data_IF_543296343860
#
_entry.id   IF_543296343860
#
_cell.length_a   1.000
_cell.length_b   1.000
_cell.length_c   1.000
_cell.angle_alpha   90.00
_cell.angle_beta   90.00
_cell.angle_gamma   90.00
#
_symmetry.space_group_name_H-M   'P 1'
#
loop_
_entity.id
_entity.type
_entity.pdbx_description
1 polymer ?
#
# COMPACT_ATOMS: atom_id res chain seq x y z
N UNK A 1 -22.56 -18.85 -7.06
CA UNK A 1 -21.53 -19.04 -5.91
C UNK A 1 -21.01 -17.62 -5.90
N UNK A 2 -20.75 -16.92 -4.77
CA UNK A 2 -20.17 -15.81 -4.39
C UNK A 2 -19.81 -15.04 -5.91
N UNK A 3 -18.72 -15.44 -6.51
CA UNK A 3 -17.93 -15.22 -7.61
C UNK A 3 -19.36 -14.47 -8.82
N UNK A 4 -20.16 -15.00 -8.97
CA UNK A 4 -20.96 -15.08 -9.91
C UNK A 4 -22.24 -13.97 -9.41
N UNK A 5 -22.26 -14.12 -8.01
CA UNK A 5 -23.43 -13.13 -7.55
C UNK A 5 -22.47 -11.55 -7.50
N UNK A 6 -21.52 -11.32 -7.31
CA UNK A 6 -20.39 -10.32 -7.36
C UNK A 6 -20.94 -9.34 -8.66
N UNK A 7 -19.99 -10.43 -9.55
CA UNK A 7 -20.52 -10.36 -11.20
C UNK A 7 -21.64 -9.80 -11.47
N UNK A 8 -22.81 -10.15 -10.99
CA UNK A 8 -24.33 -9.61 -11.37
C UNK A 8 -24.59 -8.47 -10.44
N UNK A 9 -23.89 -8.33 -9.24
CA UNK A 9 -24.28 -6.94 -8.66
C UNK A 9 -23.29 -6.03 -9.36
N UNK A 10 -22.08 -6.13 -9.58
CA UNK A 10 -21.07 -5.05 -10.24
C UNK A 10 -21.52 -4.69 -11.81
N UNK A 11 -21.94 -5.55 -12.34
CA UNK A 11 -22.86 -5.65 -13.78
C UNK A 11 -23.81 -4.19 -13.72
N UNK A 12 -24.77 -4.05 -12.12
CA UNK A 12 -25.60 -2.89 -12.38
C UNK A 12 -24.90 -1.90 -12.33
N UNK A 13 -23.66 -2.07 -12.09
CA UNK A 13 -22.90 -0.28 -11.43
C UNK A 13 -22.23 0.24 -12.90
N UNK A 14 -22.11 1.19 -13.26
CA UNK A 14 -21.45 1.84 -14.47
C UNK A 14 -19.55 2.02 -14.05
N UNK A 15 -19.32 1.89 -14.91
CA UNK A 15 -17.96 2.08 -14.76
C UNK A 15 -17.05 0.88 -14.94
N UNK A 16 -15.65 0.71 -14.59
CA UNK A 16 -14.85 -0.23 -14.70
C UNK A 16 -14.88 -0.89 -13.44
N UNK A 17 -14.90 -2.27 -13.41
CA UNK A 17 -14.74 -2.82 -11.70
C UNK A 17 -13.40 -3.75 -12.06
N UNK A 18 -12.44 -4.17 -11.12
CA UNK A 18 -11.77 -4.95 -10.87
C UNK A 18 -11.74 -5.50 -9.13
N UNK A 19 -11.83 -6.68 -9.01
CA UNK A 19 -11.89 -7.32 -7.58
C UNK A 19 -10.99 -8.51 -7.68
N UNK A 20 -10.12 -8.61 -6.34
CA UNK A 20 -10.13 -10.04 -5.65
C UNK A 20 -10.76 -10.11 -4.79
N UNK A 21 -10.77 -11.44 -4.42
CA UNK A 21 -10.69 -12.32 -3.02
C UNK A 21 -10.11 -13.65 -2.90
N UNK A 22 -9.47 -13.66 -1.50
CA UNK A 22 -8.87 -14.62 -1.37
C UNK A 22 -9.11 -15.06 0.00
N UNK A 23 -9.89 -16.20 0.01
CA UNK A 23 -9.87 -16.74 1.36
C UNK A 23 -9.15 -17.32 2.11
N UNK A 24 -8.01 -16.85 3.60
CA UNK A 24 -7.12 -17.74 3.95
C UNK A 24 -7.25 -18.78 4.68
N UNK A 25 -8.54 -19.36 4.99
CA UNK A 25 -8.45 -20.63 5.69
C UNK A 25 -8.57 -21.33 4.56
N UNK A 26 -9.15 -21.31 3.07
CA UNK A 26 -9.41 -22.54 2.00
C UNK A 26 -8.70 -22.69 0.99
N UNK A 27 -7.84 -21.00 1.25
CA UNK A 27 -7.27 -20.62 0.26
C UNK A 27 -7.71 -20.50 -1.49
N UNK A 28 -8.85 -20.28 -0.97
CA UNK A 28 -9.86 -20.37 -2.63
C UNK A 28 -9.38 -18.77 -2.94
N UNK A 29 -9.28 -18.55 -3.95
CA UNK A 29 -9.49 -17.38 -4.68
C UNK A 29 -10.28 -17.17 -5.49
N UNK A 30 -10.54 -15.83 -6.42
CA UNK A 30 -11.12 -15.57 -7.54
C UNK A 30 -10.47 -14.03 -7.71
N UNK A 31 -10.84 -13.60 -9.09
CA UNK A 31 -10.24 -12.50 -9.30
C UNK A 31 -11.57 -11.89 -10.94
N UNK A 32 -11.79 -10.82 -10.56
CA UNK A 32 -12.90 -10.02 -12.23
C UNK A 32 -11.91 -8.89 -12.52
N UNK A 33 -11.59 -8.78 -13.70
CA UNK A 33 -11.26 -7.81 -14.40
C UNK A 33 -9.78 -7.32 -14.03
N UNK A 34 -9.49 -8.06 -13.26
CA UNK A 34 -7.60 -8.21 -12.39
C UNK A 34 -6.88 -7.81 -13.88
N UNK A 35 -6.36 -5.78 -13.84
CA UNK A 35 -5.52 -5.74 -14.77
C UNK A 35 -4.69 -4.53 -14.20
N UNK A 36 -3.86 -3.80 -14.87
CA UNK A 36 -3.18 -2.96 -13.99
C UNK A 36 -4.01 -1.41 -14.38
N UNK A 37 -4.10 -0.84 -13.08
CA UNK A 37 -5.02 0.14 -13.59
C UNK A 37 -3.97 1.81 -12.73
N UNK A 38 -4.64 2.72 -12.75
CA UNK A 38 -4.13 3.69 -11.92
C UNK A 38 -3.96 3.65 -10.29
N UNK A 39 -3.18 3.53 -9.39
CA UNK A 39 -3.30 3.09 -8.08
C UNK A 39 -4.04 4.31 -7.14
N UNK A 40 -3.70 5.76 -7.54
CA UNK A 40 -4.36 6.75 -6.57
C UNK A 40 -3.34 6.23 -5.20
N UNK A 41 -3.34 6.31 -4.17
CA UNK A 41 -2.80 6.09 -2.47
C UNK A 41 -2.82 4.56 -2.56
N UNK A 42 -3.48 3.65 -3.10
CA UNK A 42 -2.87 2.23 -2.86
C UNK A 42 -1.15 1.84 -3.13
N UNK A 43 -0.43 3.00 -4.41
CA UNK A 43 0.90 2.96 -4.49
C UNK A 43 1.42 2.51 -2.84
N UNK A 44 1.01 3.43 -1.96
CA UNK A 44 1.45 3.51 -0.66
C UNK A 44 2.11 2.74 0.43
N UNK A 45 0.76 1.60 0.27
CA UNK A 45 1.26 -0.10 0.80
C UNK A 45 2.66 -0.50 -0.08
N UNK A 46 2.83 -0.65 -1.27
CA UNK A 46 4.12 -0.97 -1.32
C UNK A 46 4.76 -0.02 -1.13
N UNK A 47 5.03 1.62 -1.55
CA UNK A 47 6.28 2.40 -0.35
C UNK A 47 6.47 1.87 0.73
N UNK A 48 5.29 1.67 1.40
CA UNK A 48 5.67 1.18 2.96
C UNK A 48 6.44 0.10 2.90
N UNK A 49 6.10 -1.27 2.43
CA UNK A 49 6.77 -2.34 2.20
C UNK A 49 8.12 -2.25 1.52
N UNK A 50 8.52 -1.90 0.53
CA UNK A 50 9.96 -1.00 0.40
C UNK A 50 10.56 -0.16 1.62
N UNK A 51 9.81 0.45 2.18
CA UNK A 51 10.43 1.13 3.34
C UNK A 51 10.69 0.22 4.34
N UNK A 52 10.22 -0.74 4.91
CA UNK A 52 10.66 -1.86 5.37
C UNK A 52 11.80 -2.65 5.13
N UNK A 53 11.64 -3.15 4.00
CA UNK A 53 13.07 -4.27 3.32
C UNK A 53 14.45 -3.13 3.55
N UNK A 54 14.21 -1.85 3.25
CA UNK A 54 15.58 -1.34 3.18
C UNK A 54 15.32 -0.39 4.41
N UNK A 55 15.21 -0.77 5.68
CA UNK A 55 15.00 0.03 6.60
C UNK A 55 16.06 0.93 7.13
N UNK A 56 16.86 -0.40 7.03
CA UNK A 56 18.58 0.68 7.42
C UNK A 56 19.23 1.45 6.87
N UNK A 57 19.08 1.35 5.59
CA UNK A 57 19.66 2.78 4.26
C UNK A 57 18.49 3.85 4.52
N UNK A 58 17.23 3.40 4.60
CA UNK A 58 16.10 4.82 5.46
C UNK A 58 16.80 5.51 6.32
N UNK A 59 17.24 4.64 7.11
CA UNK A 59 17.30 5.60 8.38
C UNK A 59 18.31 6.16 8.54
N UNK A 60 19.60 5.59 7.72
CA UNK A 60 20.64 6.11 7.46
C UNK A 60 20.69 7.85 6.64
N UNK A 61 20.03 7.23 5.58
CA UNK A 61 19.58 9.03 5.11
C UNK A 61 18.62 9.66 5.42
N UNK A 62 17.57 9.14 6.51
CA UNK A 62 17.36 10.23 7.49
C UNK A 62 18.10 11.13 8.39
N UNK A 63 18.99 10.03 8.91
CA UNK A 63 20.16 11.01 9.70
C UNK A 63 20.81 12.33 8.99
N UNK A 64 21.28 11.91 7.35
CA UNK A 64 22.15 12.30 7.31
C UNK A 64 21.50 13.42 6.48
N UNK A 65 19.91 13.82 6.06
CA UNK A 65 19.27 14.67 6.33
C UNK A 65 18.99 15.60 7.54
N UNK A 66 18.74 14.91 8.62
CA UNK A 66 18.90 15.80 10.04
C UNK A 66 20.27 16.13 10.86
N UNK A 67 21.52 15.32 9.86
CA UNK A 67 22.34 16.05 10.14
C UNK A 67 22.81 15.36 12.03
N UNK A 68 22.36 13.85 12.06
CA UNK A 68 22.57 13.40 13.11
C UNK A 68 22.72 12.13 13.29
N UNK A 69 23.51 11.48 14.30
CA UNK A 69 23.50 10.14 14.35
C UNK A 69 22.30 9.01 14.14
N UNK A 70 23.03 8.01 13.60
CA UNK A 70 21.99 7.55 13.07
C UNK A 70 21.29 6.34 14.31
N UNK A 71 21.75 6.47 15.73
CA UNK A 71 21.05 6.25 16.59
C UNK A 71 20.29 7.25 17.13
N UNK A 72 19.92 8.00 16.90
CA UNK A 72 19.47 9.42 17.47
C UNK A 72 17.75 8.81 17.85
N UNK A 73 17.37 8.72 18.32
CA UNK A 73 16.04 8.56 18.95
C UNK A 73 14.79 9.14 17.76
N UNK A 74 15.40 10.63 17.58
CA UNK A 74 14.49 11.35 16.48
C UNK A 74 14.24 10.85 15.52
N UNK A 75 15.82 9.95 14.61
CA UNK A 75 15.28 9.65 12.93
C UNK A 75 14.90 8.65 13.13
N UNK A 76 14.69 7.85 14.39
CA UNK A 76 13.35 6.68 13.86
C UNK A 76 11.91 6.86 14.13
N UNK A 77 11.92 8.33 15.02
CA UNK A 77 10.35 8.82 15.33
C UNK A 77 10.20 9.52 14.02
N UNK A 78 11.11 10.00 13.35
CA UNK A 78 10.53 10.74 12.21
C UNK A 78 10.34 9.31 11.02
N UNK A 79 10.92 8.24 10.54
CA UNK A 79 10.84 7.81 10.16
C UNK A 79 8.88 7.31 10.27
N UNK A 80 9.01 6.22 11.74
CA UNK A 80 7.60 6.16 11.97
C UNK A 80 6.80 6.87 11.99
N UNK A 81 6.85 7.95 12.35
CA UNK A 81 6.00 9.40 11.51
C UNK A 81 5.43 9.34 10.36
N UNK A 82 6.46 9.45 9.05
CA UNK A 82 5.96 9.69 7.79
C UNK A 82 5.30 8.27 7.54
N UNK A 83 5.86 6.81 7.95
CA UNK A 83 5.06 5.60 7.87
C UNK A 83 3.56 5.84 8.25
N UNK A 84 3.49 6.26 9.09
CA UNK A 84 2.34 6.43 9.82
C UNK A 84 1.10 7.34 9.05
N UNK A 85 1.71 8.91 8.92
CA UNK A 85 0.96 9.43 8.16
C UNK A 85 0.59 8.85 6.78
N UNK A 86 1.54 8.28 5.87
CA UNK A 86 1.33 7.76 4.92
C UNK A 86 0.04 7.14 4.76
N UNK A 87 0.60 5.82 5.73
CA UNK A 87 -0.86 4.59 5.41
C UNK A 87 -2.23 5.28 6.11
N UNK A 88 -1.98 5.61 7.51
CA UNK A 88 -3.43 6.08 8.46
C UNK A 88 -4.25 7.20 8.03
N UNK A 89 -3.97 8.28 7.44
CA UNK A 89 -3.92 9.10 6.68
C UNK A 89 -3.94 9.48 5.43
N UNK A 90 -3.58 9.05 4.90
CA UNK A 90 -2.89 8.76 3.14
C UNK A 90 -2.37 10.24 2.95
N UNK A 91 -1.18 10.47 3.94
CA UNK A 91 -0.71 11.55 3.60
C UNK A 91 0.46 11.36 2.26
N UNK A 92 0.03 11.96 1.01
CA UNK A 92 0.76 12.74 0.22
C UNK A 92 2.34 13.07 0.50
N UNK A 93 3.00 13.78 1.14
CA UNK A 93 4.24 14.51 1.24
C UNK A 93 4.65 13.20 1.90
N UNK A 94 4.11 12.68 3.01
CA UNK A 94 4.79 11.41 3.64
C UNK A 94 5.47 10.12 3.00
N UNK A 95 4.64 9.86 1.89
CA UNK A 95 4.59 8.96 0.75
C UNK A 95 5.70 9.54 -0.11
N UNK A 96 5.69 10.50 -0.54
CA UNK A 96 7.57 11.20 -1.52
C UNK A 96 8.28 11.44 -1.05
N UNK A 97 8.41 11.55 0.81
CA UNK A 97 9.57 11.81 1.36
C UNK A 97 10.17 10.22 1.45
N UNK A 98 8.97 9.57 1.79
CA UNK A 98 9.80 8.13 2.11
C UNK A 98 10.91 7.76 0.91
N UNK A 99 9.92 7.70 -0.65
CA UNK A 99 10.32 7.39 -1.69
C UNK A 99 11.97 8.14 -1.76
N UNK A 100 11.80 9.41 -1.42
CA UNK A 100 12.90 9.79 -1.44
C UNK A 100 14.24 9.31 -0.47
N UNK A 101 13.79 8.64 0.63
CA UNK A 101 14.80 8.30 1.75
C UNK A 101 15.35 6.71 1.40
N UNK A 102 15.02 6.29 0.13
CA UNK A 102 15.46 4.88 -0.30
C UNK A 102 16.62 4.87 -0.66
N UNK A 103 17.00 5.84 -1.18
CA UNK A 103 18.69 6.15 -2.17
C UNK A 103 19.22 7.56 -1.07
N UNK A 104 20.66 7.57 -1.05
CA UNK A 104 21.71 8.85 -0.09
C UNK A 104 21.50 9.54 -0.94
N UNK A 105 21.07 10.01 -2.12
CA UNK A 105 20.84 10.79 -2.91
C UNK A 105 19.79 11.58 -2.48
N UNK A 106 18.73 11.28 -1.96
CA UNK A 106 17.44 11.66 -1.97
C UNK A 106 16.80 12.29 -2.64
N UNK A 107 16.88 11.91 -3.75
CA UNK A 107 16.35 12.13 -5.24
C UNK A 107 15.03 11.09 -5.06
N UNK A 108 13.96 11.29 -5.75
CA UNK A 108 12.50 10.62 -5.94
C UNK A 108 12.57 9.75 -6.95
N UNK A 109 13.33 10.37 -7.80
CA UNK A 109 13.69 9.67 -9.06
C UNK A 109 14.79 8.50 -8.92
N UNK A 110 15.42 8.42 -8.31
CA UNK A 110 16.43 7.70 -8.01
C UNK A 110 15.55 6.61 -7.05
N UNK A 111 15.10 6.60 -5.82
CA UNK A 111 13.91 6.02 -4.84
C UNK A 111 12.74 5.67 -5.64
N UNK A 112 12.47 5.87 -6.88
CA UNK A 112 11.01 5.34 -7.56
C UNK A 112 11.71 4.31 -8.25
N UNK A 113 13.24 3.88 -8.72
CA UNK A 113 14.16 3.21 -9.31
C UNK A 113 14.11 2.03 -8.45
N UNK A 114 14.59 1.97 -7.60
CA UNK A 114 14.98 1.16 -6.37
C UNK A 114 13.87 0.55 -5.87
N UNK A 115 12.71 1.42 -5.66
CA UNK A 115 11.39 1.00 -5.34
C UNK A 115 10.84 -0.48 -6.45
N UNK A 116 10.80 0.14 -7.90
CA UNK A 116 10.45 -0.47 -8.99
C UNK A 116 11.32 -1.68 -9.00
N UNK A 117 12.58 -1.86 -8.56
CA UNK A 117 13.15 -2.79 -8.57
C UNK A 117 13.06 -3.87 -8.04
N UNK A 118 12.55 -3.46 -6.56
CA UNK A 118 12.29 -4.09 -5.75
C UNK A 118 10.92 -5.04 -5.80
N UNK A 119 9.87 -4.06 -6.49
CA UNK A 119 8.66 -4.60 -6.56
C UNK A 119 8.61 -5.71 -7.69
N UNK A 120 9.58 -5.35 -8.76
CA UNK A 120 9.66 -6.35 -9.76
C UNK A 120 10.79 -7.82 -9.09
N UNK A 121 11.60 -7.63 -8.67
CA UNK A 121 12.24 -8.74 -7.89
C UNK A 121 11.03 -9.96 -6.83
N UNK A 122 9.87 -9.19 -6.15
CA UNK A 122 9.25 -9.30 -5.51
C UNK A 122 8.25 -10.23 -6.08
N UNK A 123 7.88 -10.08 -7.36
CA UNK A 123 7.17 -10.46 -8.57
C UNK A 123 5.61 -9.56 -8.86
N UNK A 124 5.85 -8.33 -8.14
CA UNK A 124 4.54 -7.55 -8.44
C UNK A 124 4.66 -6.86 -9.63
N UNK A 125 4.69 -7.23 -10.86
CA UNK A 125 4.73 -7.10 -12.01
C UNK A 125 3.32 -5.89 -12.99
N UNK A 126 2.40 -5.68 -12.13
CA UNK A 126 1.62 -4.68 -12.80
C UNK A 126 1.63 -3.31 -11.84
N UNK A 127 2.61 -3.23 -10.70
CA UNK A 127 3.18 -2.56 -9.78
C UNK A 127 4.02 -1.22 -9.67
N UNK A 128 4.14 0.01 -9.97
CA UNK A 128 5.16 0.92 -10.59
C UNK A 128 4.90 2.30 -9.67
N UNK A 129 5.56 2.58 -9.15
CA UNK A 129 6.69 3.88 -8.63
C UNK A 129 6.76 4.82 -10.04
N UNK A 130 5.86 5.73 -10.30
CA UNK A 130 6.50 6.38 -11.27
C UNK A 130 6.65 8.17 -11.12
N UNK A 131 5.29 8.76 -10.29
CA UNK A 131 5.36 10.35 -10.04
C UNK A 131 5.34 10.23 -8.76
N UNK A 132 6.01 11.63 -8.57
CA UNK A 132 5.32 12.25 -6.94
C UNK A 132 3.56 11.98 -6.59
N UNK A 133 3.16 11.73 -5.58
CA UNK A 133 1.88 11.99 -5.39
C UNK A 133 1.45 13.28 -4.78
N UNK A 134 0.55 14.02 -5.59
CA UNK A 134 -0.14 15.47 -5.54
C UNK A 134 -0.08 16.09 -4.32
N UNK A 135 1.10 17.27 -4.07
CA UNK A 135 0.28 17.99 -3.01
C UNK A 135 0.63 19.11 -3.92
N UNK A 136 0.23 20.77 -3.68
CA UNK A 136 -0.66 21.10 -4.45
C UNK A 136 1.24 22.38 -4.32
N UNK A 137 1.80 22.24 -3.66
CA UNK A 137 3.16 22.62 -3.33
C UNK A 137 4.59 22.14 -3.57
N UNK A 138 4.81 21.23 -3.61
CA UNK A 138 6.17 20.50 -4.37
C UNK A 138 6.33 20.16 -5.67
N UNK A 139 7.47 20.13 -5.69
CA UNK A 139 8.20 20.40 -7.32
C UNK A 139 7.44 18.52 -7.64
N UNK A 140 6.41 18.49 -8.96
CA UNK A 140 6.33 17.38 -9.61
C UNK A 140 7.68 16.82 -10.30
N UNK A 141 7.81 15.70 -9.90
CA UNK A 141 8.76 14.61 -10.22
C UNK A 141 8.31 13.29 -10.67
N UNK A 142 8.75 12.87 -11.99
CA UNK A 142 8.46 11.45 -12.61
C UNK A 142 9.47 11.02 -13.44
N UNK A 143 9.36 9.70 -13.20
CA UNK A 143 9.91 8.59 -14.48
C UNK A 143 8.97 8.69 -16.11
N UNK A 144 7.99 9.59 -15.89
CA UNK A 144 7.32 9.24 -17.50
C UNK A 144 6.06 8.65 -17.39
N UNK A 145 5.97 7.76 -16.40
CA UNK A 145 4.46 6.99 -16.63
C UNK A 145 3.93 7.04 -15.01
N UNK A 146 2.94 6.73 -14.87
CA UNK A 146 1.59 7.13 -14.19
C UNK A 146 1.70 5.75 -12.95
N UNK A 147 1.50 6.19 -11.61
CA UNK A 147 1.41 4.48 -10.29
C UNK A 147 0.48 3.93 -10.37
N UNK A 148 1.19 2.76 -11.08
CA UNK A 148 0.38 1.79 -10.97
C UNK A 148 0.23 0.29 -10.22
N UNK A 149 -0.81 -0.04 -10.70
CA UNK A 149 -0.85 -1.77 -9.11
C UNK A 149 -2.28 -2.37 -10.07
N UNK A 150 -2.58 -3.36 -9.52
CA UNK A 150 -3.57 -4.08 -9.65
C UNK A 150 -4.05 -4.54 -8.44
N UNK A 151 -5.58 -5.38 -8.24
CA UNK A 151 -6.44 -6.06 -7.25
C UNK A 151 -5.35 -7.27 -6.90
N UNK A 152 -4.68 -7.98 -7.82
CA UNK A 152 -3.93 -8.77 -7.44
C UNK A 152 -2.38 -8.71 -6.80
N UNK A 153 -2.04 -7.93 -7.66
CA UNK A 153 -0.89 -7.04 -6.48
C UNK A 153 -1.19 -6.84 -5.35
N UNK A 154 -2.20 -5.81 -4.88
CA UNK A 154 -1.96 -5.70 -3.90
C UNK A 154 -2.76 -6.78 -3.01
N UNK A 155 -3.69 -8.12 -3.47
CA UNK A 155 -3.96 -8.99 -2.55
C UNK A 155 -2.61 -9.91 -1.95
N UNK A 156 -1.85 -10.02 -3.00
CA UNK A 156 -0.85 -10.52 -2.80
C UNK A 156 0.10 -10.23 -1.57
N UNK A 157 0.53 -8.55 -1.86
CA UNK A 157 0.67 -8.10 -0.30
C UNK A 157 -0.11 -8.30 0.84
N UNK A 158 -0.92 -7.92 1.02
CA UNK A 158 -1.75 -8.05 2.09
C UNK A 158 -1.74 -9.22 2.44
N UNK A 159 -1.76 -10.37 1.61
CA UNK A 159 -1.60 -11.73 2.04
C UNK A 159 -0.61 -11.95 2.85
N UNK A 160 0.81 -11.56 2.06
CA UNK A 160 2.35 -12.04 2.86
C UNK A 160 2.74 -10.96 4.11
N UNK A 161 1.63 -9.75 4.32
CA UNK A 161 2.08 -9.00 5.92
C UNK A 161 1.52 -9.71 6.63
N UNK A 162 -0.07 -10.13 6.59
CA UNK A 162 -1.14 -11.29 7.20
C UNK A 162 -0.07 -12.19 7.49
N UNK A 163 0.43 -13.29 6.94
CA UNK A 163 0.97 -14.27 7.14
C UNK A 163 2.69 -14.13 7.82
N UNK A 164 2.45 -12.72 8.02
CA UNK A 164 4.07 -12.65 8.88
C UNK A 164 5.57 -12.64 7.70
N UNK A 165 4.76 -12.49 6.36
CA UNK A 165 6.13 -13.24 5.04
C UNK A 165 6.47 -11.79 4.79
N UNK A 166 6.02 -10.75 5.01
CA UNK A 166 6.36 -9.73 3.90
C UNK A 166 7.71 -8.90 5.02
N UNK A 167 8.91 -8.82 4.09
CA UNK A 167 10.23 -8.60 4.65
C UNK A 167 10.44 -9.35 6.01
N UNK A 168 10.40 -9.28 7.17
CA UNK A 168 10.12 -10.35 8.68
C UNK A 168 8.79 -9.73 8.95
N UNK A 169 8.57 -11.13 10.19
CA UNK A 169 7.46 -11.42 10.58
C UNK A 169 7.65 -9.78 11.49
N UNK A 170 8.50 -9.35 12.25
CA UNK A 170 8.66 -8.13 12.64
C UNK A 170 7.51 -7.15 12.04
N UNK A 171 8.32 -7.02 10.53
CA UNK A 171 7.80 -5.52 9.74
C UNK A 171 6.34 -5.94 9.37
N UNK A 172 6.08 -7.13 8.72
CA UNK A 172 4.66 -8.01 8.54
C UNK A 172 4.16 -7.19 9.73
N UNK A 173 3.97 -7.45 11.45
CA UNK A 173 3.24 -6.99 12.22
C UNK A 173 2.93 -5.44 12.57
N UNK A 174 4.06 -5.16 12.34
CA UNK A 174 4.33 -3.43 12.34
C UNK A 174 3.26 -2.65 10.67
N UNK A 175 3.49 -3.49 9.74
CA UNK A 175 2.36 -3.17 8.28
C UNK A 175 1.67 -3.05 8.72
N UNK A 176 0.73 -4.00 9.20
CA UNK A 176 -0.24 -4.57 9.69
C UNK A 176 -1.02 -3.64 10.59
N UNK A 177 -0.45 -3.43 11.94
CA UNK A 177 -0.36 -2.41 12.75
C UNK A 177 -1.33 -1.19 12.20
N UNK A 178 -0.28 -0.82 10.96
CA UNK A 178 -0.38 0.69 10.21
C UNK A 178 -1.90 0.55 9.46
N UNK A 179 -1.87 -0.55 8.72
CA UNK A 179 -3.08 -0.96 8.13
C UNK A 179 -4.43 -0.91 8.59
N UNK A 180 -4.43 -1.37 10.25
CA UNK A 180 -5.24 -1.56 11.22
C UNK A 180 -5.57 -0.38 11.90
N UNK A 181 -5.00 0.96 11.83
CA UNK A 181 -4.89 1.98 12.51
C UNK A 181 -5.49 3.16 11.01
N UNK A 182 -6.42 2.74 9.97
CA UNK A 182 -6.46 3.22 8.72
C UNK A 182 -7.58 4.17 9.39
N UNK A 183 -7.54 5.24 9.25
CA UNK A 183 -8.56 6.49 9.41
C UNK A 183 -9.69 6.80 8.02
N UNK A 184 -9.62 6.07 7.10
CA UNK A 184 -10.71 6.36 5.94
C UNK A 184 -11.38 4.92 5.84
N UNK A 185 -12.46 4.77 6.48
CA UNK A 185 -13.29 3.80 6.98
C UNK A 185 -14.71 3.54 6.18
N UNK A 186 -14.72 4.33 5.47
CA UNK A 186 -15.98 4.64 4.51
C UNK A 186 -16.33 3.86 3.35
N UNK A 187 -15.43 2.80 3.18
CA UNK A 187 -15.60 2.17 1.83
C UNK A 187 -15.68 0.73 2.48
N UNK A 188 -14.55 -0.33 2.41
CA UNK A 188 -14.76 -1.89 2.67
C UNK A 188 -15.47 -1.94 4.07
N UNK A 189 -14.91 -1.59 4.97
CA UNK A 189 -15.16 -1.36 5.98
C UNK A 189 -16.78 -0.80 6.79
N UNK A 190 -17.07 0.28 6.49
CA UNK A 190 -18.23 0.84 6.50
C UNK A 190 -19.41 -0.32 6.01
N UNK A 191 -19.13 -1.36 4.91
CA UNK A 191 -19.74 -2.45 4.45
C UNK A 191 -19.96 -4.01 5.39
N UNK A 192 -18.91 -3.88 6.10
CA UNK A 192 -19.01 -4.85 7.37
C UNK A 192 -19.99 -4.88 7.92
N UNK A 193 -20.50 -5.95 8.44
CA UNK A 193 -21.23 -6.01 9.96
C UNK A 193 -20.83 -5.57 10.80
N UNK A 194 -21.56 -5.04 12.48
CA UNK A 194 -21.14 -4.88 13.36
C UNK A 194 -20.34 -5.84 14.00
N UNK A 195 -18.57 -5.13 14.69
CA UNK A 195 -18.12 -6.25 15.28
C UNK A 195 -17.21 -6.69 14.36
N UNK A 196 -16.95 -6.93 13.27
CA UNK A 196 -15.66 -7.44 12.14
C UNK A 196 -15.00 -5.57 11.92
N UNK A 197 -13.92 -6.71 12.19
CA UNK A 197 -12.68 -5.98 12.03
C UNK A 197 -12.13 -5.62 10.64
N UNK A 198 -11.11 -4.94 10.08
CA UNK A 198 -10.62 -5.32 9.44
C UNK A 198 -8.92 -4.09 9.77
N UNK A 199 -8.31 -4.53 8.68
CA UNK A 199 -7.04 -3.66 7.90
C UNK A 199 -6.99 -3.12 6.42
N UNK A 200 -7.49 -1.77 6.42
CA UNK A 200 -7.15 -0.98 4.58
C UNK A 200 -6.32 -0.17 4.65
N UNK A 201 -6.48 -0.05 3.18
CA UNK A 201 -5.72 1.15 2.65
C UNK A 201 -6.32 1.91 1.28
N UNK A 202 -7.10 2.76 1.48
CA UNK A 202 -7.87 3.67 0.38
C UNK A 202 -7.05 4.48 -0.12
N UNK A 203 -7.60 4.55 -2.01
CA UNK A 203 -6.95 5.12 -2.60
C UNK A 203 -8.66 5.74 -3.65
N UNK A 204 -8.36 6.95 -3.82
CA UNK A 204 -9.15 8.07 -4.12
C UNK A 204 -8.69 8.95 -5.61
N UNK A 205 -9.36 9.25 -6.42
CA UNK A 205 -8.91 10.41 -7.16
C UNK A 205 -10.80 10.76 -8.18
N UNK A 206 -10.84 12.30 -8.19
CA UNK A 206 -11.97 12.42 -9.10
C UNK A 206 -12.85 10.84 -9.93
N UNK A 207 -12.00 10.24 -10.40
CA UNK A 207 -12.42 9.50 -11.65
C UNK A 207 -12.28 7.98 -10.55
N UNK A 208 -10.99 8.02 -9.87
CA UNK A 208 -10.96 6.11 -9.22
C UNK A 208 -11.39 6.24 -7.76
N UNK A 209 -11.98 5.03 -7.55
CA UNK A 209 -12.13 4.91 -6.17
C UNK A 209 -11.68 3.04 -5.81
N UNK A 210 -10.51 3.32 -4.87
CA UNK A 210 -10.42 1.90 -4.56
C UNK A 210 -10.14 1.74 -3.02
N UNK A 211 -10.07 0.62 -2.91
CA UNK A 211 -10.13 -0.14 -1.12
C UNK A 211 -9.89 -1.87 -1.22
N UNK A 212 -8.61 -1.67 -0.07
CA UNK A 212 -8.29 -3.04 -0.52
C UNK A 212 -7.77 -3.45 1.45
N UNK A 213 -8.57 -4.50 1.30
CA UNK A 213 -8.69 -4.99 2.90
C UNK A 213 -8.28 -6.46 3.23
N UNK A 214 -7.85 -7.08 4.81
CA UNK A 214 -7.69 -8.13 5.07
C UNK A 214 -8.81 -7.89 6.13
N UNK A 215 -10.15 -8.38 5.81
CA UNK A 215 -11.09 -8.97 6.39
C UNK A 215 -11.36 -9.81 7.50
N UNK A 216 -11.35 -9.58 8.93
CA UNK A 216 -11.50 -10.71 9.97
C UNK A 216 -12.97 -10.91 9.89
N UNK A 217 -13.75 -12.20 9.17
CA UNK A 217 -14.61 -12.11 9.53
C UNK A 217 -15.18 -13.12 10.19
N UNK A 218 -16.36 -13.67 10.50
CA UNK A 218 -16.92 -14.60 11.34
C UNK A 218 -16.43 -15.98 11.48
N UNK A 219 -16.49 -15.90 10.32
CA UNK A 219 -16.34 -17.82 9.38
C UNK A 219 -14.98 -17.72 9.00
N UNK A 220 -14.03 -17.04 8.73
CA UNK A 220 -12.73 -17.00 8.11
C UNK A 220 -12.42 -15.56 7.99
N UNK A 221 -10.68 -15.19 7.77
CA UNK A 221 -10.20 -13.66 7.74
C UNK A 221 -10.14 -14.04 5.86
N UNK A 222 -10.24 -12.75 5.21
CA UNK A 222 -10.35 -13.02 3.69
C UNK A 222 -9.60 -11.46 3.54
N UNK A 223 -8.70 -11.66 2.57
CA UNK A 223 -8.80 -10.77 1.30
C UNK A 223 -9.45 -9.69 0.93
N UNK A 224 -9.76 -8.56 0.01
CA UNK A 224 -11.17 -7.79 -0.64
C UNK A 224 -10.33 -6.79 -1.15
#
# INVERSE_FOLDING_TARGET
GLEKRLADLLGTYEGTWSVYVKDLTSDQEFEQNSQSLYSASLIKVFVMAQTYANMDAVLQNEAAKMKKDVTDPSVSTKVNDLLWNMITVSDNESCNELVKLQTDSLDFKKGAEDINKYLEKEGYTETSVQHTLHPAASAQESLGGRNMTSVKDCGTLLEKIYKGECVSKEASEEMLNLLSNQENTWKIPQGLPDGIKSANKTGETDQDQHDIAIVYGEKTTYIL
#
